data_IF_976081854904
#
_entry.id   IF_976081854904
#
_cell.length_a   1.000
_cell.length_b   1.000
_cell.length_c   1.000
_cell.angle_alpha   90.00
_cell.angle_beta   90.00
_cell.angle_gamma   90.00
#
_symmetry.space_group_name_H-M   'P 1'
#
loop_
_entity.id
_entity.type
_entity.pdbx_description
1 polymer ?
#
# COMPACT_ATOMS: atom_id res chain seq x y z
N UNK A 1 26.91 5.59 -25.14
CA UNK A 1 26.23 6.59 -23.97
C UNK A 1 26.88 7.97 -23.83
N UNK A 2 26.63 8.87 -24.52
CA UNK A 2 27.04 10.25 -25.67
C UNK A 2 26.75 11.14 -23.91
N UNK A 3 25.88 11.46 -23.45
CA UNK A 3 25.52 12.27 -22.89
C UNK A 3 25.72 12.47 -21.47
N UNK A 4 26.09 11.29 -20.69
CA UNK A 4 26.98 10.90 -19.33
C UNK A 4 28.38 11.16 -19.61
N UNK A 5 29.11 10.75 -20.52
CA UNK A 5 30.27 11.30 -21.34
C UNK A 5 30.69 12.60 -21.07
N UNK A 6 30.03 13.43 -22.02
CA UNK A 6 29.93 14.63 -22.25
C UNK A 6 29.85 15.52 -20.68
N UNK A 7 29.08 15.23 -19.73
CA UNK A 7 29.10 15.46 -18.37
C UNK A 7 30.32 15.64 -17.60
N UNK A 8 30.83 14.33 -17.79
CA UNK A 8 32.28 14.25 -17.64
C UNK A 8 32.95 15.25 -17.62
N UNK A 9 33.48 15.12 -19.30
CA UNK A 9 34.30 15.91 -19.31
C UNK A 9 34.36 17.55 -19.18
N UNK A 10 33.25 17.94 -18.43
CA UNK A 10 33.25 19.77 -18.34
C UNK A 10 34.00 19.94 -17.13
N UNK A 11 34.83 20.36 -17.07
CA UNK A 11 35.83 20.91 -15.98
C UNK A 11 34.73 21.96 -15.07
N UNK A 12 34.06 22.26 -15.49
CA UNK A 12 33.49 23.75 -14.97
C UNK A 12 32.36 23.81 -14.33
N UNK A 13 31.90 21.93 -14.50
CA UNK A 13 30.46 21.70 -13.72
C UNK A 13 30.52 21.87 -12.13
N UNK A 14 29.61 22.16 -11.44
CA UNK A 14 30.00 22.35 -10.06
C UNK A 14 29.81 20.90 -9.78
N UNK A 15 30.70 20.22 -8.59
CA UNK A 15 30.92 19.29 -8.12
C UNK A 15 29.97 18.95 -6.96
N UNK A 16 28.75 18.32 -6.99
CA UNK A 16 28.06 17.90 -6.02
C UNK A 16 28.14 16.73 -5.66
N UNK A 17 28.75 16.15 -4.01
CA UNK A 17 28.96 15.39 -2.96
C UNK A 17 28.08 14.49 -3.39
N UNK A 18 27.92 13.51 -4.13
CA UNK A 18 26.65 12.68 -3.85
C UNK A 18 26.60 12.07 -2.77
N UNK A 19 25.79 11.44 -1.96
CA UNK A 19 25.71 10.89 -0.86
C UNK A 19 24.45 9.89 -1.03
N UNK A 20 24.39 8.64 -0.41
CA UNK A 20 23.37 7.81 -0.42
C UNK A 20 22.14 8.52 0.64
N UNK A 21 22.93 9.52 1.77
CA UNK A 21 22.15 10.13 2.68
C UNK A 21 21.09 11.26 2.34
N UNK A 22 20.03 10.94 1.49
CA UNK A 22 19.25 12.27 1.23
C UNK A 22 18.70 13.28 2.22
N UNK A 23 19.02 13.18 3.44
CA UNK A 23 18.87 14.58 4.61
C UNK A 23 19.78 15.23 3.99
N UNK A 24 21.21 14.87 3.52
CA UNK A 24 22.49 16.25 3.37
C UNK A 24 21.90 16.81 2.30
N UNK A 25 21.32 16.77 1.42
CA UNK A 25 20.83 17.17 0.09
C UNK A 25 19.16 18.00 -0.44
N UNK A 26 18.32 17.04 0.60
CA UNK A 26 16.98 17.26 0.46
C UNK A 26 16.41 18.45 0.69
N UNK A 27 17.12 19.76 1.40
CA UNK A 27 16.99 20.79 1.68
C UNK A 27 17.01 21.72 0.70
N UNK A 28 18.23 21.75 0.21
CA UNK A 28 18.51 22.08 -1.18
C UNK A 28 17.96 22.24 -2.13
N UNK A 29 17.53 21.35 -2.88
CA UNK A 29 16.48 20.65 -3.63
C UNK A 29 15.00 21.21 -3.19
N UNK A 30 15.15 21.55 -2.21
CA UNK A 30 13.04 21.92 -1.98
C UNK A 30 13.60 23.41 -1.64
N UNK A 31 14.57 24.01 -1.74
CA UNK A 31 14.79 25.29 -1.92
C UNK A 31 15.21 25.83 -3.08
N UNK A 32 15.55 25.05 -3.94
CA UNK A 32 15.65 25.52 -5.89
C UNK A 32 14.34 24.82 -6.63
N UNK A 33 13.64 24.00 -6.23
CA UNK A 33 12.68 23.07 -6.93
C UNK A 33 11.34 23.76 -5.76
N UNK A 34 10.61 25.33 -5.18
CA UNK A 34 9.47 24.73 -4.45
C UNK A 34 8.26 24.62 -4.83
N UNK A 35 8.20 24.29 -6.35
CA UNK A 35 7.01 23.26 -6.71
C UNK A 35 7.09 22.01 -6.18
N UNK A 36 7.85 21.65 -5.67
CA UNK A 36 8.26 20.26 -5.71
C UNK A 36 8.11 19.79 -4.27
N UNK A 37 8.23 20.48 -3.05
CA UNK A 37 7.55 20.15 -2.14
C UNK A 37 6.26 19.89 -1.74
N UNK A 38 5.40 20.56 -2.48
CA UNK A 38 4.07 20.01 -2.24
C UNK A 38 3.61 18.31 -2.91
N UNK A 39 4.19 18.15 -4.06
CA UNK A 39 4.37 17.05 -4.42
C UNK A 39 5.18 15.94 -3.42
N UNK A 40 6.07 16.13 -3.34
CA UNK A 40 6.91 15.55 -2.38
C UNK A 40 6.32 15.04 -0.83
N UNK A 41 5.70 15.99 -0.14
CA UNK A 41 4.82 16.08 1.25
C UNK A 41 3.98 14.94 0.80
N UNK A 42 2.96 15.09 -0.37
CA UNK A 42 2.13 14.50 -0.55
C UNK A 42 1.81 13.04 -0.92
N UNK A 43 3.38 12.51 -1.70
CA UNK A 43 3.44 11.01 -1.77
C UNK A 43 4.13 10.81 -0.58
N UNK A 44 5.05 11.35 0.28
CA UNK A 44 5.24 10.63 1.60
C UNK A 44 3.76 10.55 2.20
N UNK A 45 2.71 11.40 2.83
CA UNK A 45 1.56 10.68 3.22
C UNK A 45 1.15 9.72 2.65
N UNK A 46 0.99 9.94 1.41
CA UNK A 46 0.45 8.27 0.39
C UNK A 46 0.93 6.97 0.94
N UNK A 47 2.66 7.27 0.92
CA UNK A 47 3.66 6.09 1.77
C UNK A 47 3.24 5.77 2.87
N UNK A 48 3.37 6.61 3.42
CA UNK A 48 2.86 6.02 4.81
C UNK A 48 1.37 6.03 5.49
N UNK A 49 0.90 6.32 4.76
CA UNK A 49 -0.76 5.60 4.76
C UNK A 49 -0.68 4.14 3.99
N UNK A 50 -0.04 3.83 2.92
CA UNK A 50 -0.08 2.66 2.29
C UNK A 50 0.71 1.44 3.57
N UNK A 51 1.96 1.96 4.61
CA UNK A 51 2.60 1.30 5.18
C UNK A 51 1.56 1.13 6.29
N UNK A 52 1.40 2.08 6.57
CA UNK A 52 0.30 1.80 8.21
C UNK A 52 -0.83 0.48 8.02
N UNK A 53 -1.67 0.93 6.54
CA UNK A 53 -2.74 -0.01 6.25
C UNK A 53 -2.14 -1.45 5.88
N UNK A 54 -0.91 -1.95 5.44
CA UNK A 54 -0.10 -3.25 5.19
C UNK A 54 0.09 -3.62 7.13
N UNK A 55 0.33 -2.75 7.90
CA UNK A 55 0.99 -3.12 8.97
C UNK A 55 -0.46 -3.50 9.90
N UNK A 56 -1.26 -2.79 9.94
CA UNK A 56 -2.56 -3.42 10.55
C UNK A 56 -3.35 -4.86 9.51
N UNK A 57 -3.62 -4.28 8.09
CA UNK A 57 -3.89 -5.17 7.12
C UNK A 57 -3.24 -6.52 6.52
N UNK A 58 -2.81 -7.60 6.95
CA UNK A 58 -2.03 -8.18 6.17
C UNK A 58 -2.47 -9.80 5.97
N UNK A 59 -1.48 -10.21 5.25
CA UNK A 59 -2.30 -11.88 4.97
C UNK A 59 -2.21 -12.54 6.84
N UNK A 60 -1.27 -12.27 7.57
CA UNK A 60 -0.36 -12.51 8.85
C UNK A 60 -1.80 -12.57 9.73
N UNK A 61 -1.86 -11.33 10.11
CA UNK A 61 -3.45 -11.03 10.61
C UNK A 61 -4.96 -11.35 10.28
N UNK A 62 -4.60 -10.99 9.17
CA UNK A 62 -6.26 -11.99 8.64
C UNK A 62 -6.03 -13.05 9.01
N UNK A 63 -5.32 -14.17 8.34
CA UNK A 63 -5.40 -15.46 8.64
C UNK A 63 -5.89 -15.68 10.21
N UNK A 64 -4.50 -14.82 11.39
CA UNK A 64 -4.94 -15.02 12.60
C UNK A 64 -6.77 -15.01 12.78
N UNK A 65 -7.07 -14.18 12.06
CA UNK A 65 -8.54 -13.50 12.36
C UNK A 65 -9.50 -14.75 12.13
N UNK A 66 -9.65 -15.12 10.91
CA UNK A 66 -10.38 -16.41 10.17
C UNK A 66 -9.80 -17.53 9.96
N UNK A 67 -8.60 -17.56 9.72
CA UNK A 67 -8.47 -19.38 9.44
C UNK A 67 -7.90 -19.39 8.29
N UNK A 68 -8.28 -18.34 7.43
CA UNK A 68 -8.05 -18.58 5.65
C UNK A 68 -6.72 -18.62 5.62
N UNK A 69 -5.90 -19.35 4.25
CA UNK A 69 -4.52 -19.51 4.06
C UNK A 69 -4.81 -19.64 2.17
N UNK A 70 -3.65 -19.69 1.82
CA UNK A 70 -3.29 -20.09 0.36
C UNK A 70 -4.24 -19.17 -0.18
N UNK A 71 -4.86 -19.48 -1.25
CA UNK A 71 -6.08 -19.35 -2.26
C UNK A 71 -6.98 -18.26 -1.88
N UNK A 72 -7.81 -19.43 -0.78
CA UNK A 72 -9.16 -18.71 -0.14
C UNK A 72 -8.44 -17.34 0.96
N UNK A 73 -7.73 -17.01 1.47
CA UNK A 73 -7.10 -15.56 1.71
C UNK A 73 -6.41 -14.85 0.46
N UNK A 74 -6.40 -15.14 -0.50
CA UNK A 74 -6.09 -14.00 -1.56
C UNK A 74 -7.55 -13.87 -2.18
N UNK A 75 -8.35 -14.39 -2.30
CA UNK A 75 -9.64 -13.98 -2.56
C UNK A 75 -10.34 -13.37 -1.34
N UNK A 76 -10.50 -13.90 -0.34
CA UNK A 76 -10.97 -12.70 0.90
C UNK A 76 -10.03 -11.90 0.85
N UNK A 77 -9.02 -11.46 1.12
CA UNK A 77 -8.51 -10.03 0.43
C UNK A 77 -8.78 -9.43 -0.31
N UNK A 78 -8.50 -10.09 -1.13
CA UNK A 78 -9.30 -9.02 -2.71
C UNK A 78 -10.39 -8.30 -2.76
N UNK A 79 -11.93 -9.59 -1.96
CA UNK A 79 -13.22 -9.21 -1.63
C UNK A 79 -13.38 -8.01 -0.72
N UNK A 80 -12.95 -7.97 0.32
CA UNK A 80 -12.69 -7.04 1.75
C UNK A 80 -12.43 -5.41 0.87
N UNK A 81 -11.17 -5.58 -0.18
CA UNK A 81 -10.27 -4.20 -0.59
C UNK A 81 -11.49 -3.74 -1.69
N UNK A 82 -12.21 -4.82 -1.98
CA UNK A 82 -13.62 -4.39 -2.94
C UNK A 82 -14.87 -3.63 -2.61
N UNK A 83 -14.72 -4.37 -1.25
CA UNK A 83 -16.16 -3.82 -0.52
C UNK A 83 -15.69 -2.92 0.53
N UNK A 84 -14.48 -2.55 0.72
CA UNK A 84 -13.93 -1.47 1.61
C UNK A 84 -13.49 -0.21 1.07
N UNK A 85 -13.34 -0.23 -0.29
CA UNK A 85 -12.52 0.51 -1.45
C UNK A 85 -11.96 2.14 -0.69
N UNK A 86 -13.47 3.02 -0.40
CA UNK A 86 -13.20 3.86 0.06
C UNK A 86 -12.82 4.32 1.16
N UNK A 87 -13.25 3.48 2.43
CA UNK A 87 -12.82 3.12 3.76
C UNK A 87 -11.57 2.32 4.34
N UNK A 88 -10.82 2.17 3.30
CA UNK A 88 -9.35 1.33 3.74
C UNK A 88 -8.76 2.13 4.36
N UNK A 89 -8.63 3.94 4.11
CA UNK A 89 -7.68 4.80 4.33
C UNK A 89 -7.79 4.35 5.67
N UNK A 90 -8.95 4.54 6.18
CA UNK A 90 -9.25 4.39 7.90
C UNK A 90 -9.02 3.26 9.12
N UNK A 91 -8.83 2.36 8.32
CA UNK A 91 -8.03 1.09 8.77
C UNK A 91 -7.09 0.89 10.04
N UNK A 92 -5.97 2.28 9.17
CA UNK A 92 -5.11 2.43 10.96
C UNK A 92 -5.32 3.35 11.88
N UNK A 93 -6.66 3.73 11.72
CA UNK A 93 -7.57 4.88 12.77
C UNK A 93 -7.98 4.02 13.98
N UNK A 94 -8.25 2.40 13.38
CA UNK A 94 -9.00 1.48 14.01
C UNK A 94 -8.35 1.03 15.30
N UNK A 95 -9.08 0.41 16.50
CA UNK A 95 -8.51 -0.21 17.46
C UNK A 95 -8.48 -1.48 16.83
N UNK A 96 -7.99 -2.57 17.05
CA UNK A 96 -7.41 -4.00 17.08
C UNK A 96 -8.42 -4.99 17.04
N UNK A 97 -9.45 -4.80 18.12
CA UNK A 97 -10.99 -5.28 18.29
C UNK A 97 -11.96 -4.86 17.03
N UNK A 98 -12.06 -3.38 16.94
CA UNK A 98 -12.85 -3.16 15.76
C UNK A 98 -12.29 -3.68 14.33
N UNK A 99 -11.16 -3.68 14.10
CA UNK A 99 -10.28 -4.33 13.02
C UNK A 99 -10.92 -5.71 12.69
N UNK A 100 -10.74 -6.34 14.01
CA UNK A 100 -11.29 -7.67 13.95
C UNK A 100 -12.78 -8.07 13.55
N UNK A 101 -12.95 -6.98 14.39
CA UNK A 101 -14.74 -7.42 14.43
C UNK A 101 -15.18 -7.40 12.61
N UNK A 102 -14.57 -6.44 12.19
CA UNK A 102 -14.65 -5.70 10.78
C UNK A 102 -14.43 -7.04 9.93
N UNK A 103 -13.53 -7.79 9.91
CA UNK A 103 -12.92 -8.65 9.38
C UNK A 103 -13.62 -9.72 9.38
N UNK A 104 -14.23 -10.01 10.68
CA UNK A 104 -15.01 -11.40 10.97
C UNK A 104 -16.51 -11.11 10.45
N UNK A 105 -16.85 -9.72 10.05
CA UNK A 105 -18.39 -9.57 9.59
C UNK A 105 -18.24 -9.48 8.16
N UNK A 106 -16.94 -9.45 7.35
CA UNK A 106 -17.00 -9.08 5.79
C UNK A 106 -16.73 -10.75 5.53
N UNK A 107 -15.64 -11.41 6.35
CA UNK A 107 -15.51 -12.77 6.15
C UNK A 107 -17.15 -13.87 6.29
N UNK A 108 -17.62 -13.41 7.26
CA UNK A 108 -18.85 -13.96 7.26
C UNK A 108 -19.75 -13.71 5.67
N UNK A 109 -19.75 -12.34 5.12
CA UNK A 109 -20.11 -12.58 4.14
C UNK A 109 -19.40 -13.05 2.64
N UNK A 110 -18.73 -13.01 2.55
CA UNK A 110 -17.83 -13.55 2.32
C UNK A 110 -17.99 -15.37 1.39
N UNK A 111 -18.37 -15.93 3.13
CA UNK A 111 -18.28 -17.13 2.91
C UNK A 111 -19.95 -17.15 2.11
N UNK A 112 -20.44 -17.15 2.71
CA UNK A 112 -21.79 -16.49 2.11
C UNK A 112 -22.23 -16.64 0.80
N UNK A 113 -21.44 -15.81 0.18
CA UNK A 113 -21.60 -15.11 -1.19
C UNK A 113 -20.84 -16.13 -1.96
N UNK A 114 -19.09 -17.21 -1.36
CA UNK A 114 -18.82 -17.90 -1.73
C UNK A 114 -20.09 -19.51 -1.78
N UNK A 115 -20.12 -19.87 -0.69
CA UNK A 115 -21.23 -21.07 -1.21
C UNK A 115 -22.42 -20.61 -1.97
N UNK A 116 -23.51 -19.75 -2.20
CA UNK A 116 -24.22 -19.24 -3.19
C UNK A 116 -23.74 -19.28 -4.41
N UNK A 117 -22.40 -19.39 -4.64
CA UNK A 117 -21.78 -19.07 -6.12
C UNK A 117 -22.03 -20.80 -5.93
N UNK A 118 -21.02 -21.97 -5.37
CA UNK A 118 -20.96 -23.11 -5.56
C UNK A 118 -22.52 -24.18 -5.61
N UNK A 119 -23.43 -23.71 -4.95
CA UNK A 119 -24.67 -24.07 -5.02
C UNK A 119 -25.27 -24.31 -6.66
N UNK A 120 -25.07 -22.90 -7.51
CA UNK A 120 -25.58 -22.82 -8.51
C UNK A 120 -24.92 -23.53 -10.03
N UNK A 121 -23.57 -23.59 -9.41
CA UNK A 121 -23.04 -24.40 -10.34
C UNK A 121 -23.54 -25.72 -10.27
N UNK A 122 -23.59 -26.19 -8.89
CA UNK A 122 -23.82 -27.82 -9.01
C UNK A 122 -25.32 -28.16 -9.52
N UNK A 123 -26.04 -27.20 -10.20
CA UNK A 123 -27.96 -26.93 -10.35
C UNK A 123 -27.76 -27.32 -11.95
N UNK A 124 -26.28 -26.40 -12.35
CA UNK A 124 -26.24 -26.61 -13.78
C UNK A 124 -25.54 -28.50 -14.30
N UNK A 125 -25.31 -28.86 -13.88
CA UNK A 125 -24.64 -30.24 -14.24
C UNK A 125 -26.07 -31.33 -14.06
#
# INVERSE_FOLDING_TARGET
>A
MGFLQWIEAQRGLRYFGWSEDKALYMPEVMTAFPSLREDYESSLAKLNQAKAIRACFNGTVVTAITGLTGKQLGQFMAHFKHDLAEGMADLPSLSMEQLSSLIRNSHEVFVRTVEQSTEIRRKQD
#
